data_IF_391482636407
#
_entry.id   IF_391482636407
#
_cell.length_a   1.000
_cell.length_b   1.000
_cell.length_c   1.000
_cell.angle_alpha   90.00
_cell.angle_beta   90.00
_cell.angle_gamma   90.00
#
_symmetry.space_group_name_H-M   'P 1'
#
loop_
_entity.id
_entity.type
_entity.pdbx_description
1 polymer ?
#
# COMPACT_ATOMS: atom_id res chain seq x y z
N UNK A 1 19.62 5.72 16.39
CA UNK A 1 19.92 6.91 16.65
C UNK A 1 19.45 7.25 15.62
N UNK A 2 20.42 7.59 14.35
CA UNK A 2 20.52 8.14 13.40
C UNK A 2 19.50 7.81 11.99
N UNK A 3 19.00 6.73 12.32
CA UNK A 3 18.76 6.42 10.72
C UNK A 3 17.48 5.82 10.77
N UNK A 4 16.68 6.15 11.92
CA UNK A 4 15.18 6.11 11.81
C UNK A 4 14.40 7.49 11.44
N UNK A 5 15.16 8.79 11.80
CA UNK A 5 15.11 10.18 10.97
C UNK A 5 14.93 10.16 9.89
N UNK A 6 15.39 9.30 8.62
CA UNK A 6 15.68 10.08 7.37
C UNK A 6 14.61 8.96 6.82
N UNK A 7 13.65 8.27 8.00
CA UNK A 7 12.76 7.22 6.87
C UNK A 7 11.31 8.45 6.81
N UNK A 8 10.36 7.21 6.09
CA UNK A 8 9.48 8.01 6.02
C UNK A 8 8.29 7.17 6.93
N UNK A 9 7.34 7.51 7.45
CA UNK A 9 6.49 6.57 8.42
C UNK A 9 4.87 6.99 7.72
N UNK A 10 4.43 5.72 7.34
CA UNK A 10 3.16 5.89 6.62
C UNK A 10 2.35 5.41 7.69
N UNK A 11 1.33 6.02 8.24
CA UNK A 11 0.08 4.97 9.18
C UNK A 11 -1.15 4.65 8.34
N UNK A 12 -1.71 3.92 8.30
CA UNK A 12 -2.73 4.12 7.81
C UNK A 12 -4.00 2.67 8.40
N UNK A 13 -5.29 3.67 8.62
CA UNK A 13 -6.26 2.69 9.40
C UNK A 13 -7.28 2.52 8.75
N UNK A 14 -8.08 1.07 8.90
CA UNK A 14 -9.69 0.73 8.37
C UNK A 14 -10.43 1.60 9.25
N UNK A 15 -11.30 2.90 8.24
CA UNK A 15 -12.51 3.61 8.97
C UNK A 15 -13.63 2.91 8.61
N UNK A 16 -13.75 2.61 6.99
CA UNK A 16 -15.16 2.47 6.75
C UNK A 16 -15.00 1.03 6.06
N UNK A 17 -16.30 -0.07 6.67
CA UNK A 17 -16.48 -0.88 6.73
C UNK A 17 -16.86 -1.34 5.19
N UNK A 18 -17.00 -0.45 4.03
CA UNK A 18 -17.83 -0.66 3.05
C UNK A 18 -16.87 -0.52 2.17
N UNK A 19 -15.08 0.04 2.58
CA UNK A 19 -14.19 0.03 1.84
C UNK A 19 -13.72 -0.85 0.35
N UNK A 20 -13.27 -0.58 -0.80
CA UNK A 20 -12.91 -1.22 -1.71
C UNK A 20 -11.57 -0.82 -1.49
N UNK A 21 -10.97 -2.64 -0.96
CA UNK A 21 -8.84 -2.55 -0.67
C UNK A 21 -8.26 -1.92 -1.90
N UNK A 22 -8.69 -2.07 -3.16
CA UNK A 22 -8.40 -1.70 -4.88
C UNK A 22 -8.58 -0.39 -4.82
N UNK A 23 -9.43 0.11 -4.05
CA UNK A 23 -9.10 1.76 -4.26
C UNK A 23 -8.10 2.56 -2.74
N UNK A 24 -8.14 2.22 -2.10
CA UNK A 24 -7.38 2.25 -0.87
C UNK A 24 -5.63 1.88 -1.39
N UNK A 25 -6.00 0.73 -2.25
CA UNK A 25 -4.01 0.52 -2.39
C UNK A 25 -4.04 1.65 -3.72
N UNK A 26 -4.89 2.27 -4.64
CA UNK A 26 -4.95 3.18 -5.32
C UNK A 26 -4.82 4.64 -4.73
N UNK A 27 -4.92 4.95 -3.74
CA UNK A 27 -4.88 6.28 -2.56
C UNK A 27 -3.52 5.91 -2.30
N UNK A 28 -2.83 4.66 -1.83
CA UNK A 28 -1.54 4.61 -1.61
C UNK A 28 -1.00 5.18 -2.30
N UNK A 29 -0.68 4.56 -3.92
CA UNK A 29 -0.05 4.99 -5.23
C UNK A 29 0.08 6.16 -5.49
N UNK A 30 -1.42 6.84 -5.27
CA UNK A 30 -1.02 8.40 -5.50
C UNK A 30 -0.04 9.26 -4.51
N UNK A 31 -0.27 8.43 -2.94
CA UNK A 31 0.55 9.15 -1.72
C UNK A 31 1.75 8.85 -2.17
N UNK A 32 2.22 8.01 -2.70
CA UNK A 32 3.50 7.22 -3.07
C UNK A 32 4.63 7.94 -4.38
N UNK A 33 2.94 8.40 -5.01
CA UNK A 33 3.92 9.63 -6.17
C UNK A 33 4.17 10.73 -6.16
N UNK A 34 3.14 11.42 -4.67
CA UNK A 34 3.49 12.56 -3.95
C UNK A 34 4.81 12.55 -3.50
N UNK A 35 5.45 11.39 -2.63
CA UNK A 35 6.54 11.08 -1.57
C UNK A 35 7.62 11.38 -2.86
N UNK A 36 7.66 10.27 -3.52
CA UNK A 36 8.54 10.10 -4.15
C UNK A 36 9.15 11.27 -5.09
N UNK A 37 8.25 12.61 -5.16
CA UNK A 37 8.61 13.52 -6.14
C UNK A 37 8.86 15.17 -5.43
N UNK A 38 8.70 14.82 -3.75
CA UNK A 38 8.53 15.67 -3.00
C UNK A 38 9.67 15.56 -1.72
N UNK A 39 9.77 13.94 -1.59
CA UNK A 39 10.52 13.88 0.04
C UNK A 39 11.94 13.38 -0.60
N UNK A 40 12.71 13.51 -0.06
CA UNK A 40 13.86 12.44 0.65
C UNK A 40 14.20 11.57 1.32
N UNK A 41 13.89 10.45 0.95
CA UNK A 41 13.80 9.20 2.36
C UNK A 41 14.67 8.41 1.86
N UNK A 42 15.15 7.70 2.71
CA UNK A 42 15.94 6.37 2.88
C UNK A 42 15.49 5.18 2.60
N UNK A 43 14.54 5.38 2.98
CA UNK A 43 13.21 3.93 2.65
C UNK A 43 12.02 3.81 3.95
N UNK A 44 10.78 3.46 4.08
CA UNK A 44 9.77 3.64 4.45
C UNK A 44 9.20 2.09 5.31
N UNK A 45 8.94 3.05 6.24
CA UNK A 45 8.21 2.30 7.27
C UNK A 45 6.22 2.28 7.32
N UNK A 46 5.62 1.13 6.93
CA UNK A 46 4.64 0.77 6.67
C UNK A 46 3.47 0.43 8.38
N UNK A 47 2.99 1.39 8.94
CA UNK A 47 1.65 0.70 10.26
C UNK A 47 0.49 0.83 9.36
N UNK A 48 0.30 -0.28 9.30
CA UNK A 48 -1.24 -0.55 9.19
C UNK A 48 -2.32 -1.11 10.58
N UNK A 49 -2.92 -0.50 10.69
CA UNK A 49 -4.20 -0.84 11.88
C UNK A 49 -5.54 -1.53 11.39
N UNK A 50 -5.46 -2.13 11.61
CA UNK A 50 -6.76 -3.36 11.29
C UNK A 50 -7.48 -3.35 12.17
N UNK A 51 -7.68 -2.77 13.12
CA UNK A 51 -9.03 -2.44 14.55
C UNK A 51 -10.39 -2.55 13.84
N UNK A 52 -10.35 -2.09 12.92
CA UNK A 52 -11.65 -2.05 12.26
C UNK A 52 -12.10 -3.01 11.04
N UNK A 53 -11.26 -3.40 10.57
CA UNK A 53 -10.85 -4.75 9.92
C UNK A 53 -11.99 -6.02 10.27
N UNK A 54 -13.15 -6.17 8.76
CA UNK A 54 -14.08 -6.81 8.58
C UNK A 54 -13.86 -8.04 7.85
N UNK A 55 -14.27 -9.42 7.43
CA UNK A 55 -13.94 -9.99 6.75
C UNK A 55 -14.63 -9.93 5.31
N UNK A 56 -15.21 -9.08 5.16
CA UNK A 56 -15.33 -8.09 3.62
C UNK A 56 -14.34 -7.67 3.26
N UNK A 57 -13.93 -6.89 4.12
CA UNK A 57 -12.07 -6.15 3.45
C UNK A 57 -10.92 -7.50 3.36
N UNK A 58 -11.10 -8.66 3.91
CA UNK A 58 -10.58 -9.61 3.75
C UNK A 58 -10.79 -10.41 2.46
N UNK A 59 -12.04 -10.41 2.17
CA UNK A 59 -12.26 -11.18 0.92
C UNK A 59 -11.97 -10.87 -0.33
N UNK A 60 -11.31 -9.41 -0.12
CA UNK A 60 -10.99 -8.63 -1.48
C UNK A 60 -9.46 -9.08 -1.77
N UNK A 61 -9.16 -9.38 -0.62
CA UNK A 61 -7.30 -9.59 -1.02
C UNK A 61 -7.35 -11.06 -1.72
N UNK A 62 -7.41 -10.85 -2.90
CA UNK A 62 -6.84 -12.16 -3.90
C UNK A 62 -5.43 -12.22 -4.05
N UNK A 63 -5.27 -13.58 -4.15
CA UNK A 63 -3.50 -13.46 -4.46
C UNK A 63 -3.34 -12.77 -5.86
N UNK A 64 -3.96 -12.80 -6.89
CA UNK A 64 -3.69 -11.37 -7.99
C UNK A 64 -3.39 -9.59 -7.57
N UNK A 65 -4.52 -9.69 -6.65
CA UNK A 65 -4.81 -8.29 -6.04
C UNK A 65 -3.59 -8.37 -5.20
N UNK A 66 -2.95 -9.14 -4.42
CA UNK A 66 -1.77 -8.99 -3.71
C UNK A 66 -0.57 -8.69 -4.45
N UNK A 67 -0.29 -9.39 -5.82
CA UNK A 67 0.62 -9.90 -6.19
C UNK A 67 1.00 -8.14 -7.16
N UNK A 68 -0.50 -7.74 -7.55
CA UNK A 68 -0.48 -6.35 -8.57
C UNK A 68 0.37 -5.26 -7.51
N UNK A 69 -0.46 -5.52 -5.87
CA UNK A 69 -0.02 -4.61 -4.98
C UNK A 69 1.82 -4.51 -5.33
N UNK A 70 2.07 -6.04 -4.06
CA UNK A 70 3.60 -5.97 -4.55
C UNK A 70 4.05 -5.66 -5.58
N UNK A 71 3.95 -5.77 -7.07
CA UNK A 71 4.78 -5.66 -8.46
C UNK A 71 4.77 -4.24 -7.97
N UNK A 72 3.80 -2.36 -8.37
CA UNK A 72 3.96 -1.79 -8.34
C UNK A 72 4.92 -1.18 -6.75
N UNK A 73 4.25 -1.38 -6.11
CA UNK A 73 5.51 -1.24 -5.02
C UNK A 73 7.25 -1.83 -5.50
N UNK A 74 7.13 -2.71 -5.88
CA UNK A 74 8.50 -2.60 -5.73
C UNK A 74 9.66 -2.24 -6.77
N UNK A 75 8.86 -2.72 -8.03
CA UNK A 75 8.97 -2.48 -9.42
C UNK A 75 8.76 -0.84 -9.99
N UNK A 76 7.73 -0.76 -9.66
CA UNK A 76 7.22 0.86 -10.47
C UNK A 76 7.65 1.65 -9.17
N UNK A 77 7.27 1.64 -8.21
CA UNK A 77 7.92 3.06 -7.31
C UNK A 77 8.89 2.66 -7.09
N UNK A 78 9.23 1.18 -7.04
CA UNK A 78 11.10 1.23 -6.47
C UNK A 78 11.63 1.85 -5.13
N UNK A 79 9.76 1.15 -4.04
CA UNK A 79 9.75 1.84 -2.41
C UNK A 79 10.94 1.06 -1.62
N UNK A 80 11.75 1.35 -0.94
CA UNK A 80 13.14 0.81 -0.31
C UNK A 80 12.45 0.46 1.39
N UNK A 81 11.55 -0.60 1.02
CA UNK A 81 10.59 -0.98 2.42
C UNK A 81 11.67 -1.03 3.50
N UNK A 82 11.35 -0.62 4.48
CA UNK A 82 12.21 -0.80 5.78
C UNK A 82 11.43 -1.73 6.64
N UNK A 83 10.06 -1.43 6.66
CA UNK A 83 9.15 -2.25 7.75
C UNK A 83 7.69 -2.57 7.18
N UNK A 84 7.20 -3.17 7.96
CA UNK A 84 5.70 -3.77 7.41
C UNK A 84 5.01 -3.97 8.86
N UNK A 85 4.65 -2.76 9.76
CA UNK A 85 4.06 -3.35 11.31
C UNK A 85 2.54 -3.24 10.82
N UNK A 86 2.26 -4.58 11.16
CA UNK A 86 0.57 -4.70 11.29
C UNK A 86 0.25 -4.91 12.30
N UNK A 87 -1.03 -3.86 12.79
CA UNK A 87 -1.24 -3.65 14.23
C UNK A 87 -2.89 -4.41 14.26
N UNK A 88 -2.86 -4.91 15.56
CA UNK A 88 -4.53 -5.75 15.95
C UNK A 88 -5.16 -6.32 14.35
N UNK A 89 -4.62 -7.38 13.95
CA UNK A 89 -4.90 -7.89 12.97
C UNK A 89 -5.63 -8.86 13.34
N UNK A 90 -6.90 -9.53 12.80
CA UNK A 90 -8.06 -10.21 13.31
C UNK A 90 -7.40 -11.61 12.98
N UNK A 91 -7.63 -12.64 13.53
CA UNK A 91 -7.59 -14.13 13.27
C UNK A 91 -7.84 -14.13 11.98
N UNK A 92 -8.95 -14.04 11.54
CA UNK A 92 -9.09 -14.10 9.67
C UNK A 92 -7.99 -13.65 9.01
N UNK A 93 -7.34 -12.68 9.45
CA UNK A 93 -6.23 -11.78 8.29
C UNK A 93 -5.11 -12.73 8.46
N UNK A 94 -4.85 -13.94 8.82
CA UNK A 94 -3.56 -14.94 9.42
C UNK A 94 -2.99 -15.22 7.67
N UNK A 95 -4.48 -15.55 7.50
CA UNK A 95 -4.35 -16.51 6.35
C UNK A 95 -3.94 -15.57 4.78
N UNK A 96 -4.35 -14.71 4.96
CA UNK A 96 -4.00 -13.28 4.09
C UNK A 96 -2.50 -13.09 4.12
N UNK A 97 -2.20 -13.06 5.01
CA UNK A 97 -0.99 -13.07 5.95
C UNK A 97 0.42 -13.75 5.15
N UNK A 98 -0.11 -14.90 5.06
CA UNK A 98 0.41 -16.19 4.77
C UNK A 98 0.43 -16.31 3.14
N UNK A 99 -0.56 -15.89 2.88
CA UNK A 99 -0.75 -15.73 1.50
C UNK A 99 0.48 -14.81 0.85
N UNK A 100 0.75 -13.42 1.53
CA UNK A 100 1.16 -12.13 0.90
C UNK A 100 2.83 -12.52 1.29
N UNK A 101 2.96 -13.33 2.11
CA UNK A 101 4.40 -13.79 2.79
C UNK A 101 4.90 -15.00 1.71
N UNK A 102 4.27 -15.46 1.05
CA UNK A 102 4.58 -16.43 -0.02
C UNK A 102 4.69 -15.55 -1.44
N UNK A 103 4.00 -14.95 -1.96
CA UNK A 103 3.97 -13.55 -3.03
C UNK A 103 5.44 -12.69 -2.79
N UNK A 104 6.16 -12.36 -1.75
CA UNK A 104 6.40 -11.39 -1.76
C UNK A 104 8.27 -12.55 -1.29
N UNK A 105 9.58 -11.26 -1.65
CA UNK A 105 10.56 -11.72 -1.70
C UNK A 105 11.00 -11.45 -0.66
N UNK A 106 11.65 -13.01 0.03
CA UNK A 106 12.09 -13.19 1.34
C UNK A 106 12.15 -12.31 2.51
N UNK A 107 13.10 -11.43 1.69
CA UNK A 107 13.82 -10.04 2.37
C UNK A 107 12.86 -9.14 2.68
N UNK A 108 11.48 -9.22 1.52
CA UNK A 108 10.40 -8.23 2.24
C UNK A 108 9.60 -8.68 3.41
N UNK A 109 9.27 -9.84 3.53
CA UNK A 109 8.90 -10.69 4.21
C UNK A 109 8.89 -11.12 5.39
N UNK A 110 10.79 -11.17 5.85
CA UNK A 110 11.42 -11.18 7.10
C UNK A 110 11.12 -9.84 7.64
N UNK A 111 10.65 -8.14 7.09
CA UNK A 111 10.13 -6.78 7.60
C UNK A 111 8.78 -6.85 8.09
N UNK A 112 7.77 -7.95 7.93
CA UNK A 112 6.69 -8.08 8.23
C UNK A 112 6.49 -8.52 9.56
N UNK A 113 6.08 -7.25 10.49
CA UNK A 113 5.64 -7.58 11.93
C UNK A 113 4.18 -7.44 12.13
N UNK A 114 4.02 -8.07 13.27
CA UNK A 114 2.58 -8.33 13.82
C UNK A 114 2.55 -7.50 15.00
N UNK A 115 1.61 -6.97 15.78
CA UNK A 115 2.02 -5.92 16.82
C UNK A 115 0.27 -6.53 17.30
N UNK A 116 -0.18 -6.88 18.78
CA UNK A 116 -1.11 -7.02 19.62
C UNK A 116 -1.24 -5.44 20.25
N UNK A 117 -1.96 -4.39 19.54
CA UNK A 117 -1.83 -3.39 20.27
C UNK A 117 -0.85 -2.26 19.95
N UNK A 118 -0.81 -0.76 19.96
CA UNK A 118 0.07 0.21 20.10
C UNK A 118 1.56 0.04 21.09
N UNK A 119 1.28 -0.08 21.83
CA UNK A 119 2.14 -0.18 23.09
C UNK A 119 3.13 -1.19 22.72
N UNK A 120 3.21 -2.26 21.63
CA UNK A 120 3.74 -2.93 21.47
C UNK A 120 4.98 -2.46 20.48
N UNK A 121 4.52 -1.39 19.63
CA UNK A 121 5.09 -0.92 18.43
C UNK A 121 6.31 -0.19 18.82
N UNK A 122 6.00 0.75 20.35
CA UNK A 122 6.78 1.71 20.63
C UNK A 122 7.89 0.82 21.36
N UNK A 123 8.14 -0.23 21.46
CA UNK A 123 9.26 -0.67 22.14
C UNK A 123 9.83 -0.99 20.90
N UNK A 124 9.69 -0.65 19.38
CA UNK A 124 10.56 -0.74 18.09
C UNK A 124 10.75 0.34 17.35
N UNK A 125 9.64 1.51 17.55
CA UNK A 125 9.40 2.53 17.00
C UNK A 125 9.41 3.63 18.26
N UNK A 126 10.08 5.09 17.70
CA UNK A 126 10.12 5.90 18.49
C UNK A 126 7.90 6.57 18.84
N UNK A 127 8.16 7.00 19.82
CA UNK A 127 6.85 7.16 20.26
C UNK A 127 6.00 8.36 19.63
N UNK A 128 7.31 9.36 19.53
CA UNK A 128 7.00 11.15 18.64
C UNK A 128 6.78 10.47 17.63
N UNK A 129 6.91 9.89 16.97
CA UNK A 129 6.64 9.34 15.34
C UNK A 129 4.66 9.45 15.28
N UNK A 130 4.01 8.88 16.25
CA UNK A 130 2.57 8.22 16.41
C UNK A 130 2.05 9.19 16.98
N UNK A 131 0.90 9.84 16.13
CA UNK A 131 -0.31 10.69 17.09
C UNK A 131 -0.77 10.02 18.78
N UNK A 132 -1.35 11.22 19.01
CA UNK A 132 -1.66 11.47 20.61
C UNK A 132 -2.41 10.53 20.74
N UNK A 133 -4.01 10.34 19.84
CA UNK A 133 -5.03 9.74 19.97
C UNK A 133 -4.59 7.91 19.83
N UNK A 134 -3.35 7.82 19.70
CA UNK A 134 -3.50 6.60 19.25
C UNK A 134 -1.92 5.79 20.88
N UNK A 135 -1.68 6.53 21.31
CA UNK A 135 -0.82 6.37 22.38
C UNK A 135 0.58 6.81 22.04
N UNK A 136 0.97 7.69 20.89
CA UNK A 136 2.40 8.33 20.42
C UNK A 136 1.93 9.65 21.32
N UNK A 137 3.11 10.35 21.16
CA UNK A 137 3.43 12.18 21.53
C UNK A 137 3.80 12.52 20.40
N UNK A 138 3.17 12.47 19.22
CA UNK A 138 3.19 13.62 18.35
C UNK A 138 1.83 14.65 18.60
N UNK A 139 2.15 15.50 18.61
CA UNK A 139 1.04 16.82 18.27
C UNK A 139 0.15 16.98 17.28
N UNK A 140 -0.40 15.67 16.91
CA UNK A 140 -1.12 15.43 15.58
C UNK A 140 -2.30 14.17 16.14
N UNK A 141 -3.29 13.88 15.47
CA UNK A 141 -4.49 12.82 15.87
C UNK A 141 -4.22 12.26 14.20
N UNK A 142 -4.49 10.88 14.25
CA UNK A 142 -4.54 10.50 13.15
C UNK A 142 -5.86 10.79 12.01
N UNK A 143 -6.98 11.69 12.43
CA UNK A 143 -7.84 12.56 11.91
C UNK A 143 -7.10 14.01 11.21
N UNK A 144 -6.72 14.26 11.76
CA UNK A 144 -5.98 15.47 11.02
C UNK A 144 -4.64 15.26 10.39
N UNK A 145 -3.94 13.81 10.65
CA UNK A 145 -3.11 13.78 9.30
C UNK A 145 -3.68 13.08 7.99
N UNK A 146 -4.74 12.02 8.13
CA UNK A 146 -6.03 12.28 7.24
C UNK A 146 -6.53 13.32 6.93
N UNK A 147 -6.74 14.52 6.94
CA UNK A 147 -7.01 15.50 6.32
C UNK A 147 -5.99 16.32 6.10
N UNK A 148 -4.90 16.49 6.38
CA UNK A 148 -3.84 16.93 5.64
C UNK A 148 -3.47 16.13 4.37
N UNK A 149 -3.33 14.78 4.15
CA UNK A 149 -3.22 14.07 2.76
C UNK A 149 -4.30 14.23 2.11
N UNK A 150 -5.57 14.54 2.42
CA UNK A 150 -6.77 14.60 1.87
C UNK A 150 -6.85 15.70 0.83
N UNK A 151 -6.31 17.19 1.70
CA UNK A 151 -5.92 18.24 1.47
C UNK A 151 -5.17 18.17 0.28
N UNK A 152 -3.44 17.90 0.58
CA UNK A 152 -2.44 17.66 -0.05
C UNK A 152 -2.92 17.07 -1.28
N UNK A 153 -4.01 16.01 -1.90
CA UNK A 153 -3.84 15.11 -3.04
C UNK A 153 -5.40 16.08 -3.53
N UNK A 154 -5.89 16.86 -2.80
CA UNK A 154 -6.81 17.88 -3.52
C UNK A 154 -6.43 18.40 -3.87
N UNK A 155 -5.44 19.38 -3.90
CA UNK A 155 -5.00 20.76 -4.28
C UNK A 155 -4.79 20.45 -5.40
N UNK A 156 -5.22 21.35 -6.01
CA UNK A 156 -5.34 22.05 -7.43
C UNK A 156 -4.08 21.84 -8.54
N UNK A 157 -2.70 21.79 -7.28
CA UNK A 157 -1.39 21.31 -7.99
C UNK A 157 -1.36 19.94 -8.36
N UNK A 158 -1.47 19.25 -7.81
CA UNK A 158 -1.56 17.79 -7.55
C UNK A 158 -2.74 16.86 -8.42
N UNK A 159 -4.01 17.39 -8.45
CA UNK A 159 -4.99 17.41 -9.55
C UNK A 159 -4.57 17.49 -10.79
N UNK A 160 -3.89 18.81 -11.17
CA UNK A 160 -3.21 18.96 -12.59
C UNK A 160 -2.39 17.85 -12.97
N UNK A 161 -1.40 17.73 -11.78
CA UNK A 161 -0.51 16.40 -12.05
C UNK A 161 -1.21 15.29 -12.78
N UNK A 162 -1.93 14.66 -12.07
CA UNK A 162 -2.37 13.53 -12.23
C UNK A 162 -3.46 13.57 -13.38
N UNK A 163 -3.98 14.21 -13.78
CA UNK A 163 -4.85 14.77 -15.29
C UNK A 163 -3.46 14.99 -16.56
N UNK A 164 -2.26 15.26 -15.97
CA UNK A 164 -1.08 15.27 -16.71
C UNK A 164 -0.93 13.83 -16.97
N UNK A 165 -0.58 12.99 -16.17
CA UNK A 165 -0.75 11.97 -16.12
C UNK A 165 -1.12 11.37 -16.90
N UNK A 166 -2.83 11.17 -16.47
CA UNK A 166 -3.65 10.22 -17.43
C UNK A 166 -3.30 10.57 -19.01
N UNK A 167 -3.42 11.88 -19.39
CA UNK A 167 -3.21 12.48 -20.22
C UNK A 167 -1.89 12.06 -21.18
N UNK A 168 -0.81 11.94 -20.70
CA UNK A 168 0.39 11.94 -21.50
C UNK A 168 1.11 10.78 -21.43
N UNK A 169 0.74 9.77 -20.58
CA UNK A 169 1.51 8.97 -20.31
C UNK A 169 0.60 7.57 -20.27
N UNK A 170 0.12 7.32 -21.58
CA UNK A 170 -0.77 5.59 -21.92
C UNK A 170 0.40 4.97 -22.65
N UNK A 171 0.36 4.34 -22.42
CA UNK A 171 0.69 2.93 -23.27
C UNK A 171 0.57 2.59 -24.55
N UNK A 172 0.66 2.74 -25.67
CA UNK A 172 1.04 2.58 -26.86
C UNK A 172 0.74 1.02 -27.02
N UNK A 173 0.27 0.42 -26.73
CA UNK A 173 0.22 -1.26 -27.33
C UNK A 173 0.63 -2.05 -28.05
N UNK A 174 0.34 -1.28 -29.53
CA UNK A 174 0.92 -1.38 -30.74
C UNK A 174 2.29 -1.39 -30.84
N UNK A 175 3.24 -0.49 -30.33
CA UNK A 175 4.66 -0.53 -29.89
C UNK A 175 5.61 -1.51 -29.02
N UNK A 176 4.47 -2.33 -28.58
CA UNK A 176 5.17 -3.25 -27.48
C UNK A 176 5.61 -4.65 -28.01
N UNK A 177 6.99 -4.85 -28.21
CA UNK A 177 7.97 -5.66 -28.72
C UNK A 177 7.85 -7.37 -28.48
N UNK A 178 6.85 -7.26 -26.81
CA UNK A 178 6.72 -8.61 -26.33
C UNK A 178 5.37 -8.32 -26.18
N UNK A 179 4.97 -10.18 -25.59
CA UNK A 179 3.41 -9.46 -25.17
C UNK A 179 3.51 -9.14 -24.01
N UNK A 180 2.51 -8.80 -23.34
CA UNK A 180 2.51 -8.13 -22.03
C UNK A 180 2.44 -9.34 -21.37
N UNK A 181 3.54 -9.53 -20.17
CA UNK A 181 3.57 -10.24 -19.50
C UNK A 181 2.48 -10.13 -18.19
N UNK A 182 2.23 -9.05 -18.16
CA UNK A 182 0.33 -8.77 -16.83
C UNK A 182 -0.64 -9.16 -17.54
N UNK A 183 -0.60 -10.05 -18.36
CA UNK A 183 -1.45 -10.78 -19.03
C UNK A 183 -1.34 -11.90 -18.01
N UNK A 184 -0.34 -12.71 -17.82
CA UNK A 184 0.25 -14.01 -17.26
C UNK A 184 0.39 -13.97 -16.13
N UNK A 185 1.00 -12.83 -15.50
CA UNK A 185 1.69 -12.78 -14.49
C UNK A 185 -0.34 -12.82 -13.60
N UNK A 186 -0.93 -12.13 -13.99
CA UNK A 186 -1.79 -11.61 -12.90
C UNK A 186 -3.13 -11.79 -13.73
N UNK A 187 -3.27 -12.72 -14.50
CA UNK A 187 -4.22 -13.88 -14.83
C UNK A 187 -5.96 -13.33 -14.96
N UNK A 188 -6.13 -12.38 -15.79
CA UNK A 188 -7.25 -12.24 -16.52
C UNK A 188 -7.34 -11.79 -17.76
N UNK A 189 -6.82 -12.67 -18.80
CA UNK A 189 -7.54 -12.91 -20.15
C UNK A 189 -8.55 -14.10 -20.55
N UNK A 190 -10.04 -14.21 -20.84
CA UNK A 190 -10.57 -15.52 -20.83
C UNK A 190 -9.51 -16.53 -21.90
N UNK A 191 -10.14 -17.47 -21.40
CA UNK A 191 -9.84 -18.71 -22.12
C UNK A 191 -11.58 -18.75 -22.93
N UNK A 192 -11.65 -17.72 -23.70
CA UNK A 192 -12.37 -17.94 -25.75
C UNK A 192 -11.87 -18.85 -26.31
N UNK A 193 -12.34 -20.29 -25.89
CA UNK A 193 -11.87 -21.60 -26.50
C UNK A 193 -12.50 -21.05 -28.18
N UNK A 194 -11.56 -20.45 -29.14
CA UNK A 194 -11.54 -20.57 -30.38
C UNK A 194 -12.31 -21.94 -30.77
N UNK A 195 -13.95 -21.71 -31.35
CA UNK A 195 -14.81 -22.76 -31.62
C UNK A 195 -14.15 -22.92 -32.89
N UNK A 196 -13.79 -23.82 -33.48
CA UNK A 196 -13.37 -24.37 -34.78
C UNK A 196 -14.44 -24.71 -35.39
N UNK A 197 -15.39 -24.18 -36.33
CA UNK A 197 -16.34 -24.73 -36.58
C UNK A 197 -16.15 -25.39 -38.11
N UNK A 198 -16.30 -26.55 -38.23
CA UNK A 198 -16.03 -27.18 -39.12
C UNK A 198 -17.16 -27.53 -40.24
#
# INVERSE_FOLDING_TARGET
GCLLTQCLFSLSRIVNPDMVVLDVAKLGFLMGDYRLLNDVTHGDHWILDFSNATMNHALQFTPMLISKIYYFVTSCHAIKIKGIHLVNVPVFGHSILALAKKIMKPKHAERLHLYDGFENIFNVLPREIFPSDIGGTANTTVQELSDAWYETLQSESWKRFYANQDKNFFVDESKRITPSKITDDFGVEGTFRKLELD
#
